data_IF_723301253997
#
_entry.id   IF_723301253997
#
_cell.length_a   1.000
_cell.length_b   1.000
_cell.length_c   1.000
_cell.angle_alpha   90.00
_cell.angle_beta   90.00
_cell.angle_gamma   90.00
#
_symmetry.space_group_name_H-M   'P 1'
#
loop_
_entity.id
_entity.type
_entity.pdbx_description
1 polymer ?
#
# COMPACT_ATOMS: atom_id res chain seq x y z
N UNK A 1 9.39 34.01 -6.52
CA UNK A 1 8.70 33.00 -7.06
C UNK A 1 8.69 31.50 -6.86
N UNK A 2 7.88 30.94 -6.31
CA UNK A 2 7.95 30.12 -5.72
C UNK A 2 7.75 28.91 -6.58
N UNK A 3 8.65 27.56 -6.59
CA UNK A 3 8.89 26.64 -6.57
C UNK A 3 7.93 25.75 -7.02
N UNK A 4 7.26 25.88 -8.84
CA UNK A 4 6.10 25.00 -8.68
C UNK A 4 6.63 23.72 -8.86
N UNK A 5 6.50 23.08 -7.84
CA UNK A 5 6.84 21.69 -7.88
C UNK A 5 6.05 21.02 -8.31
N UNK A 6 5.78 21.08 -10.00
CA UNK A 6 4.88 20.41 -10.68
C UNK A 6 5.13 18.77 -10.79
N UNK A 7 4.45 18.01 -10.07
CA UNK A 7 4.08 16.52 -10.44
C UNK A 7 3.20 15.98 -11.57
N UNK A 8 4.63 15.52 -12.22
CA UNK A 8 3.58 14.64 -13.56
C UNK A 8 3.36 13.36 -13.31
N UNK A 9 3.37 12.74 -12.42
CA UNK A 9 2.75 11.63 -11.73
C UNK A 9 2.20 11.44 -10.73
N UNK A 10 1.04 10.63 -10.31
CA UNK A 10 0.22 10.13 -9.48
C UNK A 10 0.45 8.54 -9.21
N UNK A 11 0.68 8.60 -7.50
CA UNK A 11 1.19 7.09 -7.55
C UNK A 11 0.05 6.59 -6.09
N UNK A 12 -0.99 5.64 -6.20
CA UNK A 12 -1.86 5.63 -5.33
C UNK A 12 -1.22 3.76 -4.58
N UNK A 13 -1.12 3.83 -3.21
CA UNK A 13 -0.71 2.59 -2.65
C UNK A 13 -1.19 2.76 -1.10
N UNK A 14 -1.99 1.36 -1.18
CA UNK A 14 -2.66 0.80 -0.04
C UNK A 14 -3.54 0.04 0.22
N UNK A 15 -4.70 -0.08 0.98
CA UNK A 15 -5.31 -1.41 0.80
C UNK A 15 -6.76 -0.85 0.37
N UNK A 16 -7.65 -1.85 0.81
CA UNK A 16 -9.10 -1.58 0.12
C UNK A 16 -9.36 -0.65 -0.46
N UNK A 17 -9.38 0.65 0.57
CA UNK A 17 -9.93 1.73 0.77
C UNK A 17 -9.62 2.80 -0.62
N UNK A 18 -7.70 2.30 -1.15
CA UNK A 18 -7.31 2.83 -2.29
C UNK A 18 -7.34 2.49 -3.31
N UNK A 19 -7.86 1.05 -3.41
CA UNK A 19 -8.14 0.15 -4.50
C UNK A 19 -10.11 0.96 -4.84
N UNK A 20 -10.62 1.24 -3.69
CA UNK A 20 -11.78 2.40 -4.02
C UNK A 20 -13.39 0.45 -3.51
N UNK A 21 -12.43 -0.69 -2.65
CA UNK A 21 -13.93 -1.40 -2.58
C UNK A 21 -15.20 -0.60 -2.02
N UNK A 22 -16.28 -0.82 -2.34
CA UNK A 22 -17.19 -0.35 -2.41
C UNK A 22 -17.58 0.72 -3.01
N UNK A 23 -17.18 0.98 -4.00
CA UNK A 23 -17.83 1.86 -4.88
C UNK A 23 -17.22 1.39 -6.73
N UNK A 24 -18.52 -0.08 -6.13
CA UNK A 24 -18.39 -0.51 -7.86
C UNK A 24 -18.64 -0.08 -9.20
N UNK A 25 -18.08 -0.16 -10.33
CA UNK A 25 -18.51 0.32 -11.27
C UNK A 25 -19.18 -0.93 -12.53
N UNK A 26 -19.61 -0.34 -13.09
CA UNK A 26 -20.99 -1.46 -13.80
C UNK A 26 -20.35 -2.47 -14.44
N UNK A 27 -18.84 -2.66 -15.48
CA UNK A 27 -17.51 -3.38 -15.66
C UNK A 27 -17.23 -4.50 -14.68
N UNK A 28 -17.90 -4.36 -13.29
CA UNK A 28 -17.20 -5.16 -12.08
C UNK A 28 -15.57 -4.43 -11.28
N UNK A 29 -15.86 -3.27 -12.26
CA UNK A 29 -14.47 -2.78 -10.93
C UNK A 29 -14.51 -2.04 -9.89
N UNK A 30 -13.10 -1.20 -9.62
CA UNK A 30 -13.83 -0.07 -8.24
C UNK A 30 -13.26 1.05 -9.08
N UNK A 31 -14.19 2.24 -9.16
CA UNK A 31 -13.60 3.65 -9.53
C UNK A 31 -12.48 4.22 -7.69
N UNK A 32 -13.46 4.45 -6.80
CA UNK A 32 -12.80 4.48 -5.75
C UNK A 32 -12.02 6.20 -5.60
N UNK A 33 -11.41 6.71 -4.87
CA UNK A 33 -10.93 7.86 -4.10
C UNK A 33 -9.80 8.29 -5.65
N UNK A 34 -9.15 7.36 -5.40
CA UNK A 34 -7.55 7.67 -6.29
C UNK A 34 -8.11 7.78 -7.57
N UNK A 35 -8.77 7.10 -8.15
CA UNK A 35 -9.28 6.97 -10.02
C UNK A 35 -9.97 8.53 -10.04
N UNK A 36 -11.14 8.94 -9.24
CA UNK A 36 -11.59 10.24 -9.18
C UNK A 36 -10.33 11.38 -8.81
N UNK A 37 -9.78 11.17 -7.99
CA UNK A 37 -8.63 12.41 -7.79
C UNK A 37 -7.60 12.27 -9.10
N UNK A 38 -7.27 11.23 -9.43
CA UNK A 38 -6.37 11.22 -10.78
C UNK A 38 -7.29 11.58 -12.22
N UNK A 39 -8.28 11.69 -12.66
CA UNK A 39 -9.04 11.96 -13.39
C UNK A 39 -9.06 13.44 -13.40
N UNK A 40 -9.21 13.88 -12.48
CA UNK A 40 -9.77 15.65 -11.65
C UNK A 40 -8.20 16.48 -11.46
N UNK A 41 -7.24 15.63 -11.22
CA UNK A 41 -5.82 15.87 -11.48
C UNK A 41 -5.45 16.00 -13.29
N UNK A 42 -5.93 15.29 -13.97
CA UNK A 42 -5.53 14.86 -15.30
C UNK A 42 -5.89 16.23 -16.34
N UNK A 43 -7.39 16.60 -15.92
CA UNK A 43 -8.36 17.80 -16.70
C UNK A 43 -7.04 19.40 -16.67
N UNK A 44 -6.33 19.41 -15.46
CA UNK A 44 -5.32 20.81 -15.82
C UNK A 44 -3.78 19.72 -15.86
N UNK A 45 -3.61 19.11 -16.18
CA UNK A 45 -2.76 18.31 -16.23
C UNK A 45 -2.51 17.46 -17.71
N UNK A 46 -2.75 17.40 -19.00
CA UNK A 46 -2.33 16.51 -19.90
C UNK A 46 -0.81 16.18 -19.90
N UNK A 47 -1.02 14.75 -19.72
CA UNK A 47 0.03 13.86 -19.41
C UNK A 47 0.53 13.47 -18.22
N UNK A 48 -0.18 13.86 -17.18
CA UNK A 48 -0.48 13.17 -16.13
C UNK A 48 -0.31 11.35 -16.18
N UNK A 49 0.86 10.78 -15.40
CA UNK A 49 0.81 9.42 -15.00
C UNK A 49 0.16 8.93 -13.94
N UNK A 50 -0.27 8.09 -13.89
CA UNK A 50 -1.18 7.46 -12.85
C UNK A 50 -0.99 6.09 -12.69
N UNK A 51 -1.00 5.36 -11.24
CA UNK A 51 -1.20 4.04 -10.94
C UNK A 51 -1.53 3.58 -9.69
N UNK A 52 -2.64 2.54 -10.06
CA UNK A 52 -3.18 2.63 -8.37
C UNK A 52 -2.71 1.01 -8.36
N UNK A 53 -1.55 1.01 -6.69
CA UNK A 53 -0.87 -0.37 -7.07
C UNK A 53 -1.43 -0.83 -5.66
N UNK A 54 -2.62 -0.82 -5.44
CA UNK A 54 -3.89 -1.03 -4.81
C UNK A 54 -4.67 -2.67 -5.56
N UNK A 55 -4.79 -2.42 -6.76
CA UNK A 55 -5.94 -3.06 -7.65
C UNK A 55 -4.82 -3.82 -8.26
N UNK A 56 -3.25 -4.02 -8.04
CA UNK A 56 -2.22 -4.72 -8.83
C UNK A 56 -2.50 -6.40 -8.20
N UNK A 57 -3.14 -7.11 -8.76
CA UNK A 57 -3.51 -8.15 -8.20
C UNK A 57 -2.40 -9.18 -8.28
N UNK A 58 -1.02 -8.64 -8.92
CA UNK A 58 0.19 -9.74 -8.17
C UNK A 58 0.31 -9.74 -6.76
N UNK A 59 0.15 -9.14 -6.31
CA UNK A 59 0.03 -8.23 -4.39
C UNK A 59 -1.10 -9.39 -3.79
N UNK A 60 -1.88 -10.25 -4.54
CA UNK A 60 -2.16 -10.98 -3.97
C UNK A 60 -1.92 -12.26 -3.71
N UNK A 61 -0.47 -12.65 -4.20
CA UNK A 61 0.33 -13.63 -4.16
C UNK A 61 0.94 -13.51 -2.20
N UNK A 62 0.40 -14.10 -1.54
CA UNK A 62 0.92 -14.50 0.15
C UNK A 62 2.40 -14.53 -0.25
N UNK A 63 3.21 -15.09 -0.92
CA UNK A 63 4.71 -15.08 -1.28
C UNK A 63 5.07 -13.69 -1.09
N UNK A 64 4.65 -12.73 -1.64
CA UNK A 64 5.32 -11.17 -1.54
C UNK A 64 5.34 -10.49 -0.27
N UNK A 65 4.57 -11.12 0.45
CA UNK A 65 4.42 -10.63 2.07
C UNK A 65 4.99 -11.59 3.35
N UNK A 66 5.85 -10.53 4.13
CA UNK A 66 6.13 -10.62 5.21
C UNK A 66 5.22 -12.25 6.18
N UNK A 67 5.86 -12.63 6.83
CA UNK A 67 5.55 -13.87 7.72
C UNK A 67 3.86 -13.00 8.65
N UNK A 68 3.98 -11.78 9.19
CA UNK A 68 2.88 -11.80 9.29
C UNK A 68 1.52 -10.89 8.64
N UNK A 69 1.80 -11.50 7.38
CA UNK A 69 0.79 -11.17 6.24
C UNK A 69 0.25 -9.48 6.44
N UNK A 70 1.21 -8.82 6.27
CA UNK A 70 0.58 -7.37 6.81
C UNK A 70 1.75 -6.47 6.06
N UNK A 71 3.16 -6.75 6.03
CA UNK A 71 4.02 -6.35 5.45
C UNK A 71 4.99 -6.92 4.35
N UNK A 72 4.72 -6.03 3.29
CA UNK A 72 5.54 -7.09 2.19
C UNK A 72 7.05 -7.22 2.59
N UNK A 73 7.36 -8.28 2.32
CA UNK A 73 8.60 -8.56 2.26
C UNK A 73 9.54 -8.01 1.07
N UNK A 74 10.88 -8.33 0.85
CA UNK A 74 12.10 -8.23 0.22
C UNK A 74 11.55 -8.18 -1.27
N UNK A 75 11.32 -8.86 -2.23
CA UNK A 75 10.80 -9.40 -3.54
C UNK A 75 9.12 -8.30 -3.72
N UNK A 76 8.50 -8.29 -2.41
CA UNK A 76 6.97 -7.29 -2.62
C UNK A 76 7.61 -6.19 -2.64
N UNK A 77 8.67 -5.56 -1.90
CA UNK A 77 9.40 -3.87 -1.95
C UNK A 77 9.84 -3.75 -3.14
N UNK A 78 10.62 -4.56 -3.66
CA UNK A 78 11.45 -4.92 -4.87
C UNK A 78 10.09 -4.42 -6.21
N UNK A 79 9.12 -5.20 -6.17
CA UNK A 79 7.69 -5.02 -7.33
C UNK A 79 7.44 -3.56 -6.67
N UNK A 80 7.21 -3.36 -5.92
CA UNK A 80 6.46 -1.89 -5.66
C UNK A 80 7.48 -0.68 -5.95
N UNK A 81 8.76 -1.08 -5.86
CA UNK A 81 9.65 0.13 -5.89
C UNK A 81 9.98 0.28 -7.66
N UNK A 82 9.53 -0.91 -8.36
CA UNK A 82 9.20 -1.46 -10.27
C UNK A 82 8.57 -0.58 -10.58
N UNK A 83 7.20 -0.55 -9.91
CA UNK A 83 5.87 -0.23 -10.08
C UNK A 83 5.89 1.21 -10.13
N UNK A 84 6.56 1.51 -8.74
CA UNK A 84 6.65 3.00 -8.70
C UNK A 84 7.47 3.70 -9.69
N UNK A 85 8.74 3.51 -10.18
CA UNK A 85 9.35 3.59 -11.34
C UNK A 85 9.16 3.41 -12.78
N UNK A 86 8.58 2.95 -12.72
CA UNK A 86 7.27 2.57 -14.37
C UNK A 86 6.09 3.61 -14.28
N UNK A 87 5.50 4.26 -13.12
CA UNK A 87 4.55 4.76 -13.04
C UNK A 87 5.13 6.66 -13.08
N UNK A 88 6.47 6.99 -12.36
CA UNK A 88 7.01 7.95 -12.93
C UNK A 88 7.65 8.09 -14.26
N UNK A 89 7.40 6.82 -15.35
CA UNK A 89 8.10 6.68 -16.13
C UNK A 89 9.86 6.65 -16.61
N UNK A 90 9.94 5.83 -15.27
CA UNK A 90 11.35 5.16 -15.71
C UNK A 90 11.16 4.11 -16.32
N UNK A 91 12.20 3.87 -16.84
CA UNK A 91 12.02 2.25 -18.07
C UNK A 91 12.40 0.86 -16.95
N UNK A 92 11.38 0.22 -16.71
CA UNK A 92 10.80 -0.98 -16.23
C UNK A 92 12.42 -1.83 -16.05
N UNK A 93 13.54 -2.50 -15.20
CA UNK A 93 14.04 -3.42 -14.98
C UNK A 93 13.57 -4.64 -15.49
N UNK A 94 12.56 -5.16 -14.96
CA UNK A 94 11.96 -6.12 -14.81
C UNK A 94 10.17 -6.11 -14.94
N UNK A 95 9.63 -6.99 -15.54
CA UNK A 95 8.00 -6.64 -15.21
C UNK A 95 7.57 -7.05 -13.76
N UNK A 96 7.09 -6.58 -12.95
CA UNK A 96 7.22 -6.29 -11.43
C UNK A 96 5.19 -7.29 -11.78
N UNK A 97 4.27 -7.26 -12.76
CA UNK A 97 3.30 -7.75 -12.85
C UNK A 97 3.40 -9.58 -12.80
N UNK A 98 4.51 -9.88 -13.72
CA UNK A 98 4.91 -11.08 -13.69
C UNK A 98 4.61 -12.01 -12.83
N UNK A 99 3.47 -13.08 -12.70
CA UNK A 99 3.39 -13.87 -11.60
C UNK A 99 5.07 -15.17 -11.06
N UNK A 100 4.77 -15.12 -10.08
CA UNK A 100 5.69 -15.67 -9.22
C UNK A 100 6.15 -17.20 -9.90
N UNK A 101 7.75 -17.52 -9.89
CA UNK A 101 7.71 -18.95 -10.98
C UNK A 101 6.83 -19.69 -10.13
N UNK A 102 6.24 -21.00 -10.20
CA UNK A 102 5.71 -22.37 -9.91
C UNK A 102 6.68 -22.80 -8.65
N UNK A 103 6.46 -22.70 -7.20
CA UNK A 103 6.86 -23.17 -6.26
C UNK A 103 5.84 -24.55 -6.22
N UNK A 104 6.48 -26.11 -5.75
CA UNK A 104 6.06 -27.15 -6.07
C UNK A 104 4.51 -26.87 -5.06
N UNK A 105 3.51 -27.46 -5.10
CA UNK A 105 2.35 -27.33 -4.67
C UNK A 105 2.72 -27.56 -2.87
N UNK A 106 2.39 -26.85 -2.24
CA UNK A 106 2.48 -26.79 -0.59
C UNK A 106 1.09 -27.25 -0.55
N UNK A 107 1.10 -28.81 0.64
CA UNK A 107 0.39 -29.73 0.58
C UNK A 107 -0.79 -28.52 1.09
N UNK A 108 -2.28 -29.31 1.11
CA UNK A 108 -3.46 -28.54 2.12
C UNK A 108 -2.96 -28.52 3.51
N UNK A 109 -2.02 -29.71 3.62
CA UNK A 109 -1.50 -29.97 5.26
C UNK A 109 -0.74 -28.97 5.81
N UNK A 110 0.08 -28.34 4.84
CA UNK A 110 1.49 -27.56 5.09
C UNK A 110 0.43 -26.01 5.52
N UNK A 111 -0.45 -26.03 4.33
CA UNK A 111 -1.31 -24.64 4.45
C UNK A 111 -1.85 -24.39 5.83
N UNK A 112 -2.50 -25.50 6.05
CA UNK A 112 -3.16 -25.53 7.37
C UNK A 112 -1.89 -25.36 8.81
N UNK A 113 -0.75 -25.65 8.66
CA UNK A 113 -0.25 -25.78 9.68
C UNK A 113 0.59 -24.21 9.83
N UNK A 114 0.77 -23.95 8.70
CA UNK A 114 1.15 -22.20 8.71
C UNK A 114 0.19 -21.49 9.44
N UNK A 115 -0.84 -21.40 8.95
CA UNK A 115 -2.16 -20.96 9.04
C UNK A 115 -2.07 -20.92 10.52
N UNK A 116 -1.85 -22.35 11.56
CA UNK A 116 -2.01 -22.58 12.89
C UNK A 116 -1.01 -21.37 13.54
N UNK A 117 0.40 -22.01 12.94
CA UNK A 117 1.71 -21.08 13.46
C UNK A 117 1.38 -20.10 13.45
N UNK A 118 0.94 -18.89 12.31
CA UNK A 118 0.43 -17.55 12.03
C UNK A 118 -0.59 -16.75 13.43
N UNK A 119 -1.69 -17.92 13.47
CA UNK A 119 -2.99 -17.83 14.06
C UNK A 119 -2.11 -17.58 15.41
N UNK A 120 -1.38 -18.63 16.42
CA UNK A 120 -0.67 -18.61 17.45
C UNK A 120 0.35 -17.27 17.33
N UNK A 121 0.94 -17.14 16.68
CA UNK A 121 2.20 -16.18 16.67
C UNK A 121 1.98 -14.76 16.60
N UNK A 122 0.65 -14.54 15.81
CA UNK A 122 0.10 -12.71 15.44
C UNK A 122 -1.37 -12.61 16.09
N UNK A 123 -2.21 -13.63 15.53
CA UNK A 123 -3.61 -13.05 15.41
C UNK A 123 -3.77 -13.55 17.26
N UNK A 124 -3.67 -14.72 17.84
CA UNK A 124 -3.85 -14.79 19.12
C UNK A 124 -3.44 -13.66 19.89
N UNK A 125 -2.71 -12.97 20.07
CA UNK A 125 -1.54 -12.00 20.78
C UNK A 125 -2.87 -10.70 20.34
N UNK A 126 -2.92 -10.71 19.06
CA UNK A 126 -3.90 -9.35 19.30
C UNK A 126 -5.28 -9.29 19.35
N UNK A 127 -5.58 -10.10 19.40
CA UNK A 127 -7.21 -11.14 20.22
C UNK A 127 -7.43 -10.37 21.68
N UNK A 128 -6.00 -11.18 22.07
CA UNK A 128 -5.60 -11.03 23.45
C UNK A 128 -5.62 -9.25 24.20
N UNK A 129 -4.94 -8.55 23.66
CA UNK A 129 -4.93 -7.15 23.64
C UNK A 129 -6.09 -6.82 23.21
N UNK A 130 -6.88 -6.84 22.26
CA UNK A 130 -8.20 -6.52 22.19
C UNK A 130 -9.57 -6.68 22.95
N UNK A 131 -9.21 -7.72 23.31
CA UNK A 131 -10.56 -8.10 24.66
C UNK A 131 -9.98 -7.57 26.07
N UNK A 132 -8.61 -7.34 26.23
CA UNK A 132 -8.10 -6.21 27.36
C UNK A 132 -8.80 -5.16 27.21
N UNK A 133 -9.43 -4.91 26.49
CA UNK A 133 -9.43 -3.41 25.66
C UNK A 133 -7.99 -2.31 25.53
N UNK A 134 -6.79 -3.31 24.94
CA UNK A 134 -5.32 -2.80 25.13
C UNK A 134 -5.16 -2.36 23.38
N UNK A 135 -4.55 -1.08 23.25
CA UNK A 135 -4.38 -0.75 22.10
C UNK A 135 -2.69 -1.04 21.54
N UNK A 136 -2.59 -0.56 20.52
CA UNK A 136 -0.92 -0.32 20.16
C UNK A 136 -0.75 0.77 20.35
N UNK A 137 -1.64 2.01 20.48
CA UNK A 137 -1.60 3.30 20.89
C UNK A 137 -1.93 4.17 22.29
N UNK A 138 -1.52 2.59 23.10
CA UNK A 138 -2.15 2.63 24.40
C UNK A 138 -0.56 3.29 25.31
N UNK A 139 -0.86 4.53 25.77
CA UNK A 139 0.61 5.49 26.43
C UNK A 139 1.54 6.17 25.23
N UNK A 140 0.62 5.88 24.55
CA UNK A 140 1.47 6.88 23.38
C UNK A 140 1.34 8.25 22.98
N UNK A 141 1.66 9.19 23.54
CA UNK A 141 1.20 10.78 22.90
C UNK A 141 0.99 10.96 21.35
N UNK A 142 0.21 11.53 21.30
CA UNK A 142 -0.11 11.70 19.70
C UNK A 142 1.47 12.41 19.40
N UNK A 143 1.49 12.47 18.42
CA UNK A 143 2.75 13.28 17.37
C UNK A 143 2.64 15.00 17.77
N UNK A 144 1.30 15.01 17.09
CA UNK A 144 0.45 16.49 17.33
C UNK A 144 -0.77 16.52 18.46
N UNK A 145 -0.26 16.54 19.78
CA UNK A 145 -1.42 16.69 20.70
C UNK A 145 -2.57 17.91 20.79
N UNK A 146 -2.07 18.83 19.83
CA UNK A 146 -2.18 20.74 19.30
C UNK A 146 -2.61 20.84 18.16
N UNK A 147 -4.10 20.77 18.27
CA UNK A 147 -4.42 21.38 17.20
C UNK A 147 -3.35 22.53 16.59
N UNK A 148 -2.46 22.48 15.55
CA UNK A 148 -1.76 23.90 15.18
C UNK A 148 -1.88 24.22 13.68
N UNK A 149 -1.89 25.46 12.91
CA UNK A 149 -2.26 26.17 11.67
C UNK A 149 -1.15 25.80 10.80
N UNK A 150 -1.47 24.80 10.17
CA UNK A 150 -0.42 24.43 8.39
C UNK A 150 -0.04 25.86 8.30
N UNK A 151 1.36 25.85 8.76
CA UNK A 151 2.37 27.19 8.01
C UNK A 151 2.91 26.10 6.66
N UNK A 152 2.88 27.02 5.95
CA UNK A 152 3.28 26.68 4.48
C UNK A 152 4.83 27.11 4.28
N UNK A 153 5.56 27.00 4.98
CA UNK A 153 6.78 27.29 5.17
C UNK A 153 7.68 25.42 5.18
N UNK A 154 8.27 25.65 3.67
CA UNK A 154 8.62 24.72 2.84
C UNK A 154 9.79 23.70 3.76
N UNK A 155 9.91 23.39 4.53
CA UNK A 155 11.22 22.66 5.14
C UNK A 155 10.52 21.50 6.23
N UNK A 156 9.99 20.60 5.58
CA UNK A 156 10.08 19.29 6.68
C UNK A 156 9.69 18.03 6.22
N UNK A 157 10.26 17.65 5.01
CA UNK A 157 10.30 16.41 4.38
C UNK A 157 11.64 15.95 5.00
N UNK A 158 12.01 15.57 6.06
CA UNK A 158 13.28 14.21 6.23
C UNK A 158 13.36 14.51 8.16
N UNK A 159 12.76 13.88 8.84
CA UNK A 159 13.20 13.23 10.09
C UNK A 159 14.12 12.41 10.07
N UNK A 160 15.69 12.69 10.26
CA UNK A 160 16.78 12.09 10.77
C UNK A 160 16.58 11.84 12.29
N UNK A 161 16.96 9.96 12.11
CA UNK A 161 17.76 9.43 13.02
C UNK A 161 17.56 8.09 12.74
#
# INVERSE_FOLDING_TARGET
MSDDHRYDSFVAIGDSFTEGVSDTHPDGGYRGWADVLAARLAETRPGLRYANLASAHVFDDPRLWADDRIHLNGDGHRRIAEAVDEAIGLAPHFDWQAPLPPMGHATWADQRLADARWARNHLLPWVGRRLAGRSSGDGLAPKRPSLTPLHSDSEDIKGTR
#
